data_IF_177774805030
#
_entry.id   IF_177774805030
#
_cell.length_a   1.000
_cell.length_b   1.000
_cell.length_c   1.000
_cell.angle_alpha   90.00
_cell.angle_beta   90.00
_cell.angle_gamma   90.00
#
_symmetry.space_group_name_H-M   'P 1'
#
loop_
_entity.id
_entity.type
_entity.pdbx_description
1 polymer ?
#
# COMPACT_ATOMS: atom_id res chain seq x y z
N UNK A 1 -8.76 -13.91 11.71
CA UNK A 1 -8.25 -13.61 12.19
C UNK A 1 -7.02 -12.97 11.76
N UNK A 2 -6.73 -11.42 11.97
CA UNK A 2 -5.73 -10.47 11.77
C UNK A 2 -4.25 -10.95 11.85
N UNK A 3 -3.49 -10.70 10.57
CA UNK A 3 -2.75 -11.05 10.43
C UNK A 3 -1.78 -9.83 11.09
N UNK A 4 -0.77 -9.93 12.06
CA UNK A 4 0.12 -8.85 12.97
C UNK A 4 0.56 -8.18 12.04
N UNK A 5 0.60 -7.28 11.73
CA UNK A 5 1.77 -6.39 11.23
C UNK A 5 2.99 -6.39 11.80
N UNK A 6 4.44 -6.14 11.04
CA UNK A 6 5.47 -5.55 11.95
C UNK A 6 5.75 -4.22 11.91
N UNK A 7 6.98 -3.43 12.42
CA UNK A 7 6.80 -1.99 12.23
C UNK A 7 6.68 -1.92 10.90
N UNK A 8 7.30 -2.33 10.44
CA UNK A 8 7.58 -2.08 8.48
C UNK A 8 6.50 -1.83 8.01
N UNK A 9 5.56 -3.17 7.92
CA UNK A 9 4.12 -2.63 7.21
C UNK A 9 3.49 -2.15 7.75
N UNK A 10 2.97 -2.21 8.62
CA UNK A 10 2.45 -0.92 9.66
C UNK A 10 2.91 0.56 9.26
N UNK A 11 4.29 0.74 8.73
CA UNK A 11 4.83 2.57 8.35
C UNK A 11 4.24 2.32 7.70
N UNK A 12 4.59 1.31 6.36
CA UNK A 12 4.44 1.50 4.74
C UNK A 12 2.86 2.18 4.61
N UNK A 13 2.07 1.31 5.35
CA UNK A 13 0.72 1.29 5.14
C UNK A 13 -0.06 2.84 5.78
N UNK A 14 0.59 2.92 6.74
CA UNK A 14 0.14 4.24 7.16
C UNK A 14 0.85 5.58 6.16
N UNK A 15 1.96 5.36 5.47
CA UNK A 15 2.18 6.51 4.35
C UNK A 15 1.30 6.06 3.63
N UNK A 16 0.61 5.40 2.66
CA UNK A 16 -0.34 4.95 2.06
C UNK A 16 -1.33 5.45 2.46
N UNK A 17 -2.20 4.92 3.65
CA UNK A 17 -2.96 6.09 4.44
C UNK A 17 -3.48 7.51 4.11
N UNK A 18 -1.81 7.88 4.27
CA UNK A 18 -1.61 9.62 4.15
C UNK A 18 -1.69 10.24 2.80
N UNK A 19 -2.02 8.96 1.83
CA UNK A 19 -1.86 10.09 0.62
C UNK A 19 -0.78 10.41 0.02
N UNK A 20 0.30 9.64 0.88
CA UNK A 20 1.94 10.18 0.37
C UNK A 20 2.54 8.89 -0.80
N UNK A 21 1.76 7.91 -0.96
CA UNK A 21 2.45 7.01 -1.96
C UNK A 21 1.80 6.58 -3.09
N UNK A 22 2.87 6.14 -3.99
CA UNK A 22 2.20 5.60 -5.39
C UNK A 22 2.76 4.49 -5.52
N UNK A 23 1.88 3.56 -6.20
CA UNK A 23 2.07 2.78 -6.61
C UNK A 23 2.07 2.14 -8.19
N UNK A 24 3.63 1.38 -8.43
CA UNK A 24 3.66 1.17 -10.15
C UNK A 24 2.26 -0.39 -10.70
N UNK A 25 1.92 0.36 -11.78
CA UNK A 25 0.85 -1.13 -12.45
C UNK A 25 1.70 -2.32 -12.90
N UNK A 26 1.68 -3.41 -12.02
CA UNK A 26 2.68 -4.37 -12.91
C UNK A 26 2.65 -5.56 -11.51
N UNK A 27 2.96 -6.67 -12.44
CA UNK A 27 2.61 -7.93 -11.69
C UNK A 27 3.65 -8.09 -10.12
N UNK A 28 4.89 -7.13 -10.39
CA UNK A 28 5.36 -7.16 -9.33
C UNK A 28 5.60 -5.53 -8.78
N UNK A 29 4.48 -4.74 -7.90
CA UNK A 29 4.31 -3.43 -7.93
C UNK A 29 5.39 -3.07 -6.95
N UNK A 30 6.25 -2.00 -7.59
CA UNK A 30 6.91 -0.97 -6.68
C UNK A 30 5.64 0.15 -6.18
N UNK A 31 6.49 0.14 -5.04
CA UNK A 31 6.04 1.61 -4.30
C UNK A 31 6.54 2.43 -4.13
N UNK A 32 6.35 4.10 -4.18
CA UNK A 32 7.13 5.34 -4.05
C UNK A 32 6.43 5.76 -3.21
N UNK A 33 7.59 6.52 -2.06
CA UNK A 33 6.43 7.43 -0.74
C UNK A 33 6.93 9.13 -1.49
N UNK A 34 6.54 9.76 -1.41
CA UNK A 34 7.07 10.98 -1.80
C UNK A 34 7.68 11.01 -2.65
N UNK A 35 7.70 10.60 -3.99
CA UNK A 35 8.19 10.69 -5.25
C UNK A 35 9.75 9.59 -5.10
N UNK A 36 9.67 9.20 -4.02
CA UNK A 36 11.03 8.39 -3.75
C UNK A 36 10.62 6.67 -3.48
N UNK A 37 11.75 5.97 -4.19
CA UNK A 37 11.74 4.45 -4.14
C UNK A 37 11.52 3.90 -2.69
N UNK A 38 10.58 3.17 -2.09
CA UNK A 38 10.38 2.27 -1.11
C UNK A 38 11.77 1.64 -1.07
N UNK A 39 12.84 1.55 0.46
CA UNK A 39 13.84 0.83 0.44
C UNK A 39 13.27 -1.04 0.27
N UNK A 40 12.22 -1.41 1.16
CA UNK A 40 11.56 -2.35 1.35
C UNK A 40 10.84 -2.75 0.52
N UNK A 41 10.99 -2.86 -0.81
CA UNK A 41 9.97 -3.53 -1.49
C UNK A 41 9.55 -5.06 -1.35
N UNK A 42 10.23 -6.01 -0.97
CA UNK A 42 9.95 -7.00 -0.49
C UNK A 42 8.57 -7.05 0.55
N UNK A 43 9.07 -5.90 1.75
CA UNK A 43 7.43 -5.61 2.52
C UNK A 43 6.27 -4.73 1.85
N UNK A 44 6.64 -4.47 0.57
CA UNK A 44 5.55 -3.87 -0.04
C UNK A 44 4.88 -5.05 -0.53
N UNK A 45 5.73 -6.10 -1.21
CA UNK A 45 5.15 -6.66 -2.23
C UNK A 45 4.36 -8.14 -1.54
N UNK A 46 4.73 -8.21 0.04
CA UNK A 46 3.42 -8.47 0.67
C UNK A 46 2.21 -8.13 1.23
N UNK A 47 2.62 -6.55 1.09
CA UNK A 47 1.15 -6.33 1.64
C UNK A 47 0.35 -6.35 0.10
N UNK A 48 0.55 -6.28 -0.48
CA UNK A 48 -0.11 -6.24 -1.98
C UNK A 48 -0.38 -7.66 -1.88
N UNK A 49 0.23 -8.63 -1.57
CA UNK A 49 0.06 -10.21 -1.91
C UNK A 49 -1.22 -10.49 -0.51
N UNK A 50 -1.16 -9.48 0.56
CA UNK A 50 -2.13 -10.18 1.24
C UNK A 50 -3.05 -9.35 1.27
N UNK A 51 -3.60 -8.54 -0.04
CA UNK A 51 -4.57 -7.87 -0.43
C UNK A 51 -4.88 -6.34 0.66
N UNK A 52 -3.65 -5.80 1.37
CA UNK A 52 -3.89 -5.07 1.91
C UNK A 52 -3.50 -3.39 1.11
N UNK A 53 -2.81 -3.30 0.15
CA UNK A 53 -2.68 -2.46 -0.81
C UNK A 53 -2.83 -2.48 -2.23
N UNK A 54 -3.69 -1.31 -2.86
CA UNK A 54 -4.05 -1.75 -4.01
C UNK A 54 -3.92 0.20 -5.26
N UNK A 55 -3.70 -0.12 -6.36
CA UNK A 55 -3.96 0.95 -7.01
C UNK A 55 -5.06 1.34 -6.52
N UNK A 56 -5.21 3.47 -6.80
CA UNK A 56 -6.30 3.97 -6.76
C UNK A 56 -7.18 3.44 -8.35
N UNK A 57 -6.38 3.21 -9.11
CA UNK A 57 -7.24 3.25 -10.37
C UNK A 57 -6.50 2.26 -11.30
N UNK A 58 -6.73 1.95 -12.69
CA UNK A 58 -5.85 0.83 -13.60
C UNK A 58 -5.40 1.71 -14.20
N UNK A 59 -4.03 1.78 -14.54
CA UNK A 59 -2.83 2.46 -15.08
C UNK A 59 -2.42 1.46 -16.22
N UNK A 60 -2.00 2.20 -17.68
CA UNK A 60 -1.26 0.95 -18.14
C UNK A 60 0.07 0.50 -17.30
N UNK A 61 0.26 -0.50 -18.09
CA UNK A 61 1.91 -1.32 -17.52
C UNK A 61 2.72 -0.25 -17.14
N UNK A 62 3.38 -0.40 -15.81
CA UNK A 62 4.56 0.34 -15.52
C UNK A 62 3.99 2.05 -15.24
N UNK A 63 2.88 2.22 -15.45
CA UNK A 63 2.44 3.24 -14.86
C UNK A 63 2.02 3.67 -13.74
N UNK A 64 2.48 4.77 -13.23
CA UNK A 64 2.15 5.12 -11.57
C UNK A 64 1.31 5.84 -11.12
N UNK A 65 0.71 5.18 -10.45
CA UNK A 65 -0.68 5.77 -9.61
C UNK A 65 -0.82 5.48 -8.33
N UNK A 66 -1.68 6.42 -7.63
CA UNK A 66 -1.62 6.55 -5.90
C UNK A 66 -1.99 5.32 -5.76
N UNK A 67 -1.53 4.97 -4.39
CA UNK A 67 -1.37 3.65 -3.73
C UNK A 67 -2.59 4.13 -2.75
N UNK A 68 -3.30 3.10 -1.95
CA UNK A 68 -4.39 3.07 -1.40
C UNK A 68 -5.00 2.12 -1.05
N UNK A 69 -5.41 2.07 0.55
CA UNK A 69 -5.33 1.07 1.24
C UNK A 69 -6.70 -0.06 1.12
N UNK A 70 -6.77 -1.03 0.51
CA UNK A 70 -8.29 -1.69 0.52
C UNK A 70 -8.33 -1.78 1.69
N UNK A 71 -9.75 -2.20 1.95
CA UNK A 71 -10.61 -2.09 3.05
C UNK A 71 -9.59 -3.20 4.29
N UNK A 72 -9.08 -4.18 3.89
CA UNK A 72 -8.77 -5.35 5.08
C UNK A 72 -6.95 -4.26 5.05
N UNK A 73 -6.47 -3.59 4.05
CA UNK A 73 -5.42 -2.72 4.90
C UNK A 73 -6.08 -1.51 5.86
N UNK A 74 -7.12 -0.98 5.86
CA UNK A 74 -7.57 -0.44 7.00
C UNK A 74 -7.83 -1.03 8.15
N UNK A 75 -8.32 -1.91 8.01
CA UNK A 75 -8.71 -2.99 9.56
C UNK A 75 -7.21 -3.16 10.18
N UNK A 76 -5.85 -4.14 9.28
CA UNK A 76 -4.88 -3.92 9.73
C UNK A 76 -4.40 -2.87 10.39
N UNK A 77 -4.28 -2.11 9.94
CA UNK A 77 -3.81 -0.67 10.54
C UNK A 77 -4.83 -0.62 12.02
N UNK A 78 -5.71 -1.31 12.55
CA UNK A 78 -6.90 -1.03 13.55
C UNK A 78 -7.10 0.36 13.24
N UNK A 79 -7.10 0.67 12.36
CA UNK A 79 -7.99 1.79 11.84
C UNK A 79 -9.54 1.60 11.78
N UNK A 80 -10.10 2.65 11.86
CA UNK A 80 -11.57 2.35 11.41
C UNK A 80 -11.74 3.39 10.25
N UNK A 81 -12.68 2.82 9.34
CA UNK A 81 -12.71 3.66 8.43
C UNK A 81 -13.08 4.77 8.05
N UNK A 82 -12.44 5.66 7.39
CA UNK A 82 -12.52 6.94 7.51
C UNK A 82 -13.59 7.25 7.28
N UNK A 83 -14.88 7.22 7.75
CA UNK A 83 -16.10 7.82 6.98
C UNK A 83 -15.88 9.37 6.44
N UNK A 84 -15.74 9.10 5.16
CA UNK A 84 -15.59 9.93 4.88
C UNK A 84 -16.92 11.31 4.96
#
# INVERSE_FOLDING_TARGET
MTAELNHRERATLRAVAEGHAEISCSCEPDLFVDGLSCCDQGTVRDLVRKGLIEPAECGAYGARVRAVLTEAGVRALGGKPVAA
#
